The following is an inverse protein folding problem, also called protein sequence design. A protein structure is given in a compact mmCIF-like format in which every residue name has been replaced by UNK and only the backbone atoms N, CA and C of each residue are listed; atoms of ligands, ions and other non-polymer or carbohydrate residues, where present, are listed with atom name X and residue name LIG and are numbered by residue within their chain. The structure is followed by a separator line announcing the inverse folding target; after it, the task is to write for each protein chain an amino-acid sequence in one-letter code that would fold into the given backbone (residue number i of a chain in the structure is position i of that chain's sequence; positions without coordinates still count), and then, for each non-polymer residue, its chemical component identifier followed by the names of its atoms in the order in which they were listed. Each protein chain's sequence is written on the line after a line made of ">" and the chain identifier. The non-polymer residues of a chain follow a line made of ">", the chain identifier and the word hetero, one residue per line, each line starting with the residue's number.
data_IF_379866677435
#
_entry.id   IF_379866677435
#
_cell.length_a   1.000
_cell.length_b   1.000
_cell.length_c   1.000
_cell.angle_alpha   90.00
_cell.angle_beta   90.00
_cell.angle_gamma   90.00
#
_symmetry.space_group_name_H-M   'P 1'
#
loop_
_entity.id
_entity.type
_entity.pdbx_description
1 polymer ?
#
# COMPACT_ATOMS: atom_id res chain seq x y z
N UNK A 1 24.14 -0.27 15.99
CA UNK A 1 23.14 -0.41 16.98
C UNK A 1 21.73 -0.35 15.95
N UNK A 2 20.57 -1.49 15.46
CA UNK A 2 20.08 -0.80 14.64
C UNK A 2 18.46 -0.01 15.20
N UNK A 3 17.93 0.46 14.16
CA UNK A 3 16.67 0.31 14.41
C UNK A 3 15.58 0.60 13.73
N UNK A 4 14.06 -0.05 14.42
CA UNK A 4 13.19 -0.11 13.61
C UNK A 4 11.98 0.70 13.78
N UNK A 5 11.61 0.48 12.36
CA UNK A 5 10.61 1.39 11.77
C UNK A 5 8.76 0.34 11.85
N UNK A 6 7.79 0.57 12.09
CA UNK A 6 6.55 -0.21 12.26
C UNK A 6 5.57 0.62 11.39
N UNK A 7 5.33 -0.11 10.49
CA UNK A 7 3.72 0.36 10.29
C UNK A 7 2.87 -0.45 10.60
N UNK A 8 2.06 -0.40 11.23
CA UNK A 8 0.95 -1.24 12.10
C UNK A 8 -0.46 -0.97 11.72
N UNK A 9 -0.65 -1.17 10.57
CA UNK A 9 -1.59 -0.95 9.43
C UNK A 9 -3.06 -1.86 9.90
N UNK A 10 -4.12 -1.85 9.34
CA UNK A 10 -5.32 -2.47 9.99
C UNK A 10 -5.52 -3.72 8.99
N UNK A 11 -4.94 -4.11 8.24
CA UNK A 11 -4.55 -5.33 7.54
C UNK A 11 -3.37 -6.36 7.99
N UNK A 12 -2.31 -5.53 7.24
CA UNK A 12 -1.08 -5.83 7.70
C UNK A 12 -0.03 -4.48 7.93
N UNK A 13 0.71 -5.32 8.88
CA UNK A 13 1.70 -4.58 10.01
C UNK A 13 3.03 -4.72 8.99
N UNK A 14 3.82 -4.05 8.83
CA UNK A 14 5.14 -4.01 8.08
C UNK A 14 6.06 -3.38 9.05
N UNK A 15 7.13 -3.97 9.12
CA UNK A 15 8.44 -3.68 10.01
C UNK A 15 9.65 -3.62 8.81
N UNK A 16 10.56 -2.86 9.70
CA UNK A 16 11.83 -2.32 8.88
C UNK A 16 12.93 -2.22 9.41
N UNK A 17 14.22 -3.24 9.52
CA UNK A 17 15.02 -2.94 10.18
C UNK A 17 16.06 -1.72 9.32
N UNK A 18 16.80 -0.94 10.30
CA UNK A 18 17.25 0.11 9.83
C UNK A 18 19.05 0.14 10.46
N UNK A 19 19.84 0.41 9.78
CA UNK A 19 21.27 0.77 10.56
C UNK A 19 21.68 1.78 10.89
N UNK A 20 22.86 2.24 10.77
CA UNK A 20 23.25 3.62 11.76
C UNK A 20 23.67 4.55 10.28
N UNK A 21 23.55 3.68 9.06
CA UNK A 21 24.17 4.37 7.36
C UNK A 21 22.32 4.97 7.08
N UNK A 22 21.58 4.69 7.72
CA UNK A 22 20.05 4.73 7.14
C UNK A 22 19.70 3.35 5.88
N UNK A 23 20.51 2.25 5.96
CA UNK A 23 19.92 1.69 5.30
C UNK A 23 19.60 0.54 6.19
N UNK A 24 17.99 0.48 5.30
CA UNK A 24 17.26 -0.73 5.51
C UNK A 24 18.23 -2.16 4.95
N UNK A 25 18.10 -2.98 6.34
CA UNK A 25 18.79 -4.25 6.15
C UNK A 25 17.58 -5.41 5.90
N UNK A 26 16.66 -4.99 7.01
CA UNK A 26 15.86 -5.93 7.06
C UNK A 26 14.25 -5.97 6.73
N UNK A 27 13.26 -6.98 6.73
CA UNK A 27 12.23 -6.32 6.14
C UNK A 27 11.22 -7.32 6.84
N UNK A 28 9.93 -7.26 7.37
CA UNK A 28 9.23 -8.15 8.16
C UNK A 28 7.57 -7.63 7.37
N UNK A 29 6.71 -8.58 7.71
CA UNK A 29 5.01 -8.03 6.59
C UNK A 29 4.62 -9.56 7.44
N UNK A 30 3.43 -9.20 7.97
CA UNK A 30 2.41 -10.34 8.75
C UNK A 30 1.46 -9.60 8.49
N UNK A 31 -0.11 -10.50 9.00
CA UNK A 31 -1.19 -10.15 9.18
C UNK A 31 -1.58 -9.80 10.17
N UNK A 32 -2.19 -8.57 10.41
CA UNK A 32 -2.14 -7.01 11.87
C UNK A 32 -3.10 -8.35 13.19
N UNK A 33 -4.70 -8.46 12.28
CA UNK A 33 -5.48 -9.21 13.20
C UNK A 33 -6.19 -8.22 14.13
N UNK A 34 -6.55 -8.73 15.39
CA UNK A 34 -7.02 -7.96 16.42
C UNK A 34 -6.41 -7.65 17.42
N UNK A 35 -5.14 -8.13 17.66
CA UNK A 35 -3.96 -8.16 18.50
C UNK A 35 -3.25 -7.34 17.70
N UNK A 36 -3.28 -6.04 18.27
CA UNK A 36 -2.06 -4.74 17.28
C UNK A 36 -0.24 -4.78 18.13
N UNK A 37 -0.78 -5.68 19.79
CA UNK A 37 0.43 -5.36 20.13
C UNK A 37 1.27 -6.62 20.16
N UNK A 38 0.32 -7.62 20.04
CA UNK A 38 1.32 -9.09 19.17
C UNK A 38 1.93 -9.08 17.96
N UNK A 39 1.05 -8.36 17.01
CA UNK A 39 1.44 -8.08 15.54
C UNK A 39 2.82 -7.04 15.51
N UNK A 40 2.66 -6.12 16.64
CA UNK A 40 4.01 -5.49 17.03
C UNK A 40 5.19 -6.66 17.33
N UNK A 41 4.95 -7.54 18.59
CA UNK A 41 5.69 -8.17 19.48
C UNK A 41 6.30 -8.83 18.41
N UNK A 42 5.76 -9.19 17.25
CA UNK A 42 6.79 -10.40 15.82
C UNK A 42 7.84 -9.78 15.31
N UNK A 43 7.42 -8.74 14.98
CA UNK A 43 8.31 -7.41 14.45
C UNK A 43 9.40 -7.29 14.82
N UNK A 44 9.35 -7.04 16.34
CA UNK A 44 10.38 -6.69 17.31
C UNK A 44 10.97 -8.11 17.49
N UNK A 45 10.52 -8.93 17.73
CA UNK A 45 10.82 -10.47 17.98
C UNK A 45 11.49 -11.10 16.51
N UNK A 46 11.52 -11.11 15.94
CA UNK A 46 11.77 -11.18 14.63
C UNK A 46 13.24 -10.63 14.21
N UNK A 47 13.27 -9.09 14.32
CA UNK A 47 14.62 -8.63 14.23
C UNK A 47 15.66 -8.42 15.09
N UNK A 48 15.04 -8.44 16.56
CA UNK A 48 15.93 -8.41 17.73
C UNK A 48 16.64 -10.39 17.88
N UNK A 49 15.95 -11.18 17.49
CA UNK A 49 16.55 -12.41 17.48
C UNK A 49 18.12 -12.50 16.58
N UNK A 50 18.60 -11.83 15.89
CA UNK A 50 19.49 -11.56 15.05
C UNK A 50 20.12 -10.10 15.37
N UNK A 51 20.15 -9.54 16.07
CA UNK A 51 20.91 -8.11 15.75
C UNK A 51 20.19 -6.89 17.46
N UNK A 52 21.18 -6.17 18.20
CA UNK A 52 21.15 -5.54 19.14
C UNK A 52 20.22 -4.14 18.67
N UNK A 53 19.01 -4.03 18.66
CA UNK A 53 17.63 -3.21 19.21
C UNK A 53 17.72 -2.04 19.87
N UNK A 54 18.21 -0.24 19.50
CA UNK A 54 17.85 0.74 20.08
C UNK A 54 16.34 1.04 20.25
N UNK A 55 16.19 1.93 21.24
CA UNK A 55 14.62 2.18 21.58
C UNK A 55 14.88 3.83 21.51
N UNK A 56 13.57 4.36 21.41
CA UNK A 56 12.24 4.10 20.89
C UNK A 56 12.58 3.07 19.52
N UNK A 57 11.26 2.46 19.91
CA UNK A 57 10.43 2.17 17.80
C UNK A 57 9.86 3.66 17.70
N UNK A 58 10.08 3.20 16.29
CA UNK A 58 9.16 4.03 15.58
C UNK A 58 8.08 3.53 14.77
N UNK A 59 7.22 4.15 14.99
CA UNK A 59 5.93 3.57 14.83
C UNK A 59 5.07 4.42 13.59
N UNK A 60 4.27 3.97 13.00
CA UNK A 60 2.66 4.64 12.07
C UNK A 60 1.61 3.63 12.13
N UNK A 61 0.90 4.00 11.27
CA UNK A 61 -0.04 2.91 10.99
C UNK A 61 -1.45 3.18 11.85
N UNK A 62 -2.64 2.79 11.77
CA UNK A 62 -3.46 2.69 12.43
C UNK A 62 -3.86 2.39 14.23
N UNK A 63 -2.63 1.03 14.15
CA UNK A 63 -2.57 0.76 15.64
C UNK A 63 -1.02 1.25 16.29
N UNK A 64 -0.86 2.38 15.72
CA UNK A 64 1.20 3.08 16.30
C UNK A 64 1.18 3.19 17.40
N UNK A 65 0.13 3.14 18.54
CA UNK A 65 -0.04 3.27 19.82
C UNK A 65 -0.02 2.22 20.99
N UNK A 66 0.18 1.32 20.08
CA UNK A 66 -0.64 0.29 20.86
C UNK A 66 0.82 -0.77 21.32
N UNK A 67 1.82 -0.56 21.11
CA UNK A 67 2.66 -0.88 21.65
C UNK A 67 3.22 -0.96 22.98
N UNK A 68 3.86 -2.14 23.88
CA UNK A 68 3.97 -2.04 25.48
C UNK A 68 5.34 -1.73 25.28
N UNK A 69 6.70 -1.18 24.46
CA UNK A 69 7.58 -0.96 24.80
C UNK A 69 8.07 0.84 24.43
N UNK A 70 9.07 1.73 24.77
CA UNK A 70 9.30 2.66 24.21
C UNK A 70 9.07 3.27 22.78
N UNK A 71 8.28 3.95 22.91
CA UNK A 71 7.96 3.99 21.21
C UNK A 71 7.79 5.38 21.19
N UNK A 72 8.00 6.17 19.46
CA UNK A 72 7.55 7.45 18.82
C UNK A 72 6.61 7.13 18.29
N UNK A 73 5.31 7.47 18.21
CA UNK A 73 4.31 7.44 17.27
C UNK A 73 4.24 8.54 16.28
N UNK A 74 4.39 8.33 14.92
CA UNK A 74 4.28 9.10 13.98
C UNK A 74 3.05 9.33 13.12
N UNK A 75 2.84 10.34 12.24
CA UNK A 75 1.70 10.44 11.33
C UNK A 75 2.54 9.35 10.23
N UNK A 76 1.00 7.99 9.41
CA UNK A 76 1.97 7.72 8.35
C UNK A 76 1.84 8.33 7.00
N UNK A 77 1.32 9.64 7.22
CA UNK A 77 1.17 10.56 5.70
C UNK A 77 2.57 11.26 5.62
N UNK A 78 2.82 11.73 7.27
CA UNK A 78 4.35 12.02 7.20
C UNK A 78 5.65 11.28 6.70
N UNK A 79 5.51 10.32 7.41
CA UNK A 79 6.64 8.86 7.01
C UNK A 79 6.66 8.93 5.88
N UNK A 80 5.13 8.14 5.26
CA UNK A 80 5.33 8.05 3.70
C UNK A 80 6.06 9.21 2.94
N UNK A 81 5.82 10.59 3.30
CA UNK A 81 6.52 11.43 2.47
C UNK A 81 7.68 11.45 2.60
N UNK A 82 8.37 11.19 3.80
CA UNK A 82 9.35 11.45 3.92
C UNK A 82 10.35 10.44 3.51
N UNK A 83 9.86 9.15 3.40
CA UNK A 83 10.34 8.05 2.54
C UNK A 83 10.15 8.31 1.21
N UNK A 84 9.46 8.62 0.69
CA UNK A 84 9.22 9.15 -0.89
C UNK A 84 10.70 10.15 -1.42
N UNK A 85 9.81 11.22 -0.62
CA UNK A 85 11.20 12.53 -0.54
C UNK A 85 12.38 11.73 -0.50
N UNK A 86 12.64 11.73 0.16
CA UNK A 86 14.72 10.46 0.40
C UNK A 86 14.53 9.87 -0.69
N UNK A 87 13.91 9.08 -1.67
CA UNK A 87 14.23 8.46 -2.48
C UNK A 87 13.88 9.18 -3.75
N UNK A 88 13.07 10.59 -4.25
CA UNK A 88 12.89 10.67 -5.41
C UNK A 88 13.58 12.34 -5.28
N UNK A 89 13.84 13.09 -3.99
CA UNK A 89 13.96 14.51 -3.97
C UNK A 89 13.37 15.70 -4.75
N UNK A 90 12.03 15.50 -4.63
CA UNK A 90 11.76 16.14 -6.08
C UNK A 90 9.82 15.99 -5.54
N UNK A 91 9.46 16.92 -6.01
CA UNK A 91 7.97 17.39 -5.56
C UNK A 91 7.33 16.10 -6.31
N UNK A 92 5.75 15.28 -6.13
CA UNK A 92 5.26 14.57 -6.41
C UNK A 92 3.96 14.57 -5.72
N UNK A 93 3.18 13.91 -6.88
CA UNK A 93 1.83 12.90 -5.90
C UNK A 93 2.32 11.25 -5.73
N UNK A 94 1.68 11.27 -4.80
CA UNK A 94 1.44 10.27 -4.15
C UNK A 94 0.10 8.94 -3.96
N UNK A 95 0.00 8.16 -4.34
CA UNK A 95 -1.13 7.05 -4.43
C UNK A 95 -0.59 6.12 -3.96
N UNK A 96 -1.35 6.00 -2.25
CA UNK A 96 -0.91 4.98 -1.53
C UNK A 96 -2.05 3.79 -1.25
N UNK A 97 -2.03 2.70 -1.75
CA UNK A 97 -3.20 1.66 -2.23
C UNK A 97 -3.03 0.61 -1.46
N UNK A 98 -3.54 0.57 -0.03
CA UNK A 98 -3.89 -0.02 1.53
C UNK A 98 -4.70 -0.82 1.37
N UNK A 99 -4.75 -2.28 2.37
CA UNK A 99 -5.80 -3.33 2.53
C UNK A 99 -7.34 -2.52 2.44
N UNK A 100 -7.27 -1.49 3.25
CA UNK A 100 -8.59 -1.14 4.03
C UNK A 100 -8.71 0.60 3.61
N UNK A 101 -8.08 1.32 2.74
CA UNK A 101 -8.12 2.50 2.39
C UNK A 101 -7.13 2.55 1.20
N UNK A 102 -7.67 3.99 0.57
CA UNK A 102 -6.57 4.38 -1.09
C UNK A 102 -6.28 6.15 -0.34
N UNK A 103 -5.30 6.40 -0.55
CA UNK A 103 -4.59 7.57 -0.03
C UNK A 103 -3.60 8.31 -1.27
N UNK A 104 -4.01 9.80 -1.30
CA UNK A 104 -3.16 10.87 -2.00
C UNK A 104 -2.29 11.72 -1.47
N UNK A 105 -1.51 11.76 -1.55
CA UNK A 105 -1.15 12.80 -0.82
C UNK A 105 -0.29 13.67 -2.06
N UNK A 106 -0.28 14.81 -1.69
CA UNK A 106 0.68 16.24 -2.81
C UNK A 106 1.74 16.38 -1.98
N UNK A 107 3.33 16.26 -2.26
CA UNK A 107 4.49 16.35 -1.45
C UNK A 107 5.35 17.57 -2.50
N UNK A 108 5.88 18.95 -1.58
CA UNK A 108 6.33 19.70 -2.44
C UNK A 108 7.35 19.78 -2.42
N UNK A 109 8.36 20.92 -2.69
CA UNK A 109 9.59 20.88 -2.75
C UNK A 109 10.78 20.83 -2.13
N UNK A 110 9.95 20.88 -0.32
CA UNK A 110 10.80 20.94 0.84
C UNK A 110 10.36 19.58 1.37
N UNK A 111 9.74 18.62 0.38
CA UNK A 111 9.25 17.04 0.63
C UNK A 111 8.10 17.14 2.04
N UNK A 112 7.66 18.16 2.21
CA UNK A 112 6.08 18.52 2.87
C UNK A 112 4.73 17.94 2.36
N UNK A 113 4.16 17.85 3.59
CA UNK A 113 2.56 17.07 2.85
C UNK A 113 2.29 18.81 2.43
N UNK A 114 1.59 18.75 1.24
CA UNK A 114 0.55 20.27 0.80
C UNK A 114 -0.75 19.61 0.80
N UNK A 115 -1.01 18.60 0.56
CA UNK A 115 -2.36 18.42 0.07
C UNK A 115 -2.36 16.66 0.46
N UNK A 116 -3.33 16.38 1.28
CA UNK A 116 -4.17 15.14 1.67
C UNK A 116 -5.77 14.88 1.38
N UNK A 117 -5.67 13.91 0.75
CA UNK A 117 -7.01 12.95 0.51
C UNK A 117 -7.26 11.16 0.60
N UNK A 118 -8.23 10.71 1.13
CA UNK A 118 -8.46 9.37 1.63
C UNK A 118 -9.70 8.92 1.04
N UNK A 119 -9.77 8.03 0.76
CA UNK A 119 -10.90 7.21 0.41
C UNK A 119 -10.80 5.77 1.44
N UNK A 120 -11.47 5.95 3.02
CA UNK A 120 -11.66 5.21 4.33
C UNK A 120 -12.62 4.40 4.10
N UNK A 121 -14.09 4.85 3.75
CA UNK A 121 -15.24 4.75 3.81
C UNK A 121 -16.36 3.59 2.77
N UNK A 122 -15.08 3.30 1.47
CA UNK A 122 -15.69 2.54 0.32
C UNK A 122 -14.32 1.39 0.60
N UNK A 123 -14.66 0.25 0.61
CA UNK A 123 -13.40 -1.07 -0.29
C UNK A 123 -13.64 -0.80 -1.54
N UNK A 124 -14.17 -0.49 -2.24
CA UNK A 124 -13.60 0.32 -3.85
C UNK A 124 -12.80 0.35 -3.86
N UNK A 125 -11.68 0.45 -4.49
CA UNK A 125 -10.52 0.85 -4.74
C UNK A 125 -9.12 0.84 -4.20
N UNK A 126 -9.37 -0.80 -2.98
CA UNK A 126 -8.62 -0.83 -2.23
C UNK A 126 -8.31 -2.51 -2.05
N UNK A 127 -7.21 -2.97 -1.52
CA UNK A 127 -6.93 -4.70 -1.33
C UNK A 127 -7.83 -5.31 -1.17
N UNK A 128 -9.43 -4.82 0.27
CA UNK A 128 -10.11 -5.50 0.53
C UNK A 128 -11.01 -5.74 -1.05
N UNK A 129 -11.68 -5.22 -1.84
CA UNK A 129 -12.00 -5.73 -2.75
C UNK A 129 -11.20 -6.77 -3.73
N UNK A 130 -10.23 -6.39 -3.81
CA UNK A 130 -9.80 -7.79 -4.65
C UNK A 130 -9.84 -9.02 -3.75
N UNK A 131 -9.74 -8.93 -2.11
CA UNK A 131 -9.86 -10.29 -1.72
C UNK A 131 -11.12 -10.26 -1.71
N UNK A 132 -12.40 -9.45 -1.80
CA UNK A 132 -13.61 -10.24 -1.44
C UNK A 132 -13.94 -10.67 -2.93
N UNK A 133 -13.28 -10.08 -3.78
CA UNK A 133 -13.60 -10.76 -5.20
C UNK A 133 -12.84 -12.04 -5.28
N UNK A 134 -11.58 -12.19 -5.00
CA UNK A 134 -10.62 -12.96 -4.89
C UNK A 134 -11.38 -14.57 -3.85
N UNK A 135 -12.13 -14.02 -2.77
CA UNK A 135 -12.97 -15.00 -1.98
C UNK A 135 -14.07 -15.73 -2.81
N UNK A 136 -14.63 -14.27 -3.56
CA UNK A 136 -16.11 -15.04 -4.37
C UNK A 136 -15.51 -15.82 -5.68
N UNK A 137 -14.46 -15.52 -6.03
CA UNK A 137 -14.26 -16.34 -7.58
C UNK A 137 -13.65 -17.87 -7.49
N UNK A 138 -12.59 -17.44 -6.20
CA UNK A 138 -11.97 -18.87 -5.72
C UNK A 138 -10.48 -18.67 -6.89
N UNK A 139 -9.99 -17.47 -6.46
CA UNK A 139 -9.10 -17.43 -7.01
C UNK A 139 -7.97 -16.57 -6.40
N UNK A 140 -6.49 -17.39 -6.47
CA UNK A 140 -5.18 -16.37 -5.56
C UNK A 140 -5.22 -15.06 -6.16
N UNK A 141 -4.29 -13.88 -5.26
CA UNK A 141 -3.76 -13.31 -5.84
C UNK A 141 -2.43 -13.48 -6.78
N UNK A 142 -1.87 -14.49 -7.00
CA UNK A 142 -1.25 -15.41 -8.15
C UNK A 142 -1.59 -15.21 -9.21
N UNK A 143 -2.81 -16.23 -8.84
CA UNK A 143 -3.92 -15.99 -10.58
C UNK A 143 -4.57 -14.44 -11.34
N UNK A 144 -4.83 -13.63 -9.78
CA UNK A 144 -5.47 -12.70 -10.15
C UNK A 144 -4.28 -11.73 -11.59
N UNK A 145 -3.23 -11.92 -11.63
CA UNK A 145 -1.93 -11.36 -12.55
C UNK A 145 -1.89 -12.32 -13.36
N UNK A 146 -2.02 -13.47 -13.15
CA UNK A 146 -1.80 -14.31 -14.88
C UNK A 146 -3.09 -13.79 -15.76
N UNK A 147 -4.36 -13.86 -14.93
CA UNK A 147 -5.26 -13.62 -15.60
C UNK A 147 -5.02 -11.73 -16.68
N UNK A 148 -4.75 -11.06 -15.76
CA UNK A 148 -4.42 -9.62 -16.23
C UNK A 148 -3.73 -9.66 -17.34
N UNK A 149 -2.73 -10.19 -17.22
CA UNK A 149 -1.46 -10.06 -18.08
C UNK A 149 -2.02 -10.73 -19.89
N UNK A 150 -2.87 -12.06 -19.51
CA UNK A 150 -3.72 -12.42 -20.68
C UNK A 150 -5.05 -11.91 -21.24
N UNK A 151 -5.37 -10.76 -21.19
CA UNK A 151 -6.35 -10.26 -21.49
C UNK A 151 -6.33 -9.68 -22.63
N UNK A 152 -7.34 -9.95 -23.54
CA UNK A 152 -7.21 -9.84 -25.07
C UNK A 152 -7.95 -8.46 -25.26
N UNK A 153 -8.91 -8.07 -24.57
CA UNK A 153 -10.31 -7.18 -24.07
C UNK A 153 -10.28 -6.18 -22.83
N UNK A 154 -10.71 -4.84 -23.22
CA UNK A 154 -11.07 -4.42 -22.14
C UNK A 154 -12.42 -4.41 -21.28
N UNK A 155 -12.95 -4.78 -20.37
CA UNK A 155 -14.25 -4.80 -19.85
C UNK A 155 -14.15 -4.01 -18.57
N UNK A 156 -15.52 -2.96 -18.49
CA UNK A 156 -15.70 -1.64 -17.46
C UNK A 156 -16.36 -2.33 -16.80
N UNK A 157 -15.99 -2.28 -15.30
CA UNK A 157 -17.21 -2.62 -14.36
C UNK A 157 -17.28 -1.20 -14.11
N UNK A 158 -19.02 -0.83 -13.91
CA UNK A 158 -19.94 -0.28 -14.21
C UNK A 158 -19.59 0.02 -12.03
N UNK A 159 -20.35 -0.95 -11.22
CA UNK A 159 -20.46 -0.66 -10.18
C UNK A 159 -19.64 -0.43 -9.16
N UNK A 160 -19.88 0.67 -8.43
CA UNK A 160 -19.03 1.29 -7.50
C UNK A 160 -18.80 0.80 -6.24
N UNK A 161 -20.00 0.06 -5.83
CA UNK A 161 -20.19 -0.75 -4.49
C UNK A 161 -19.29 -2.13 -4.91
N UNK A 162 -18.46 -2.68 -3.82
CA UNK A 162 -17.90 -4.19 -4.01
C UNK A 162 -18.89 -5.03 -4.08
N UNK A 163 -19.67 -4.97 -2.89
CA UNK A 163 -21.41 -5.95 -3.22
C UNK A 163 -21.67 -6.12 -4.85
N UNK A 164 -22.13 -4.81 -5.42
CA UNK A 164 -22.72 -4.38 -6.18
C UNK A 164 -21.39 -5.21 -7.77
N UNK A 165 -20.38 -4.36 -7.65
CA UNK A 165 -19.61 -5.32 -8.62
C UNK A 165 -19.39 -6.56 -8.63
N UNK A 166 -18.65 -7.44 -7.16
CA UNK A 166 -19.12 -8.87 -7.22
C UNK A 166 -20.29 -9.45 -7.93
N UNK A 167 -21.67 -8.98 -7.57
CA UNK A 167 -22.72 -9.64 -8.76
C UNK A 167 -22.74 -9.17 -9.93
N UNK A 168 -22.31 -7.81 -10.61
CA UNK A 168 -21.97 -8.20 -12.22
C UNK A 168 -20.83 -8.55 -12.06
N UNK A 169 -19.65 -8.74 -12.11
CA UNK A 169 -18.67 -9.78 -12.34
C UNK A 169 -19.32 -11.17 -12.75
N UNK A 170 -19.76 -11.39 -11.45
CA UNK A 170 -21.01 -12.90 -11.67
C UNK A 170 -21.16 -12.96 -13.05
N UNK A 171 -22.09 -12.00 -12.66
CA UNK A 171 -23.22 -11.25 -14.39
C UNK A 171 -22.31 -11.47 -15.54
N UNK A 172 -21.01 -11.26 -16.22
CA UNK A 172 -20.30 -11.41 -17.01
C UNK A 172 -20.24 -12.32 -17.05
N UNK A 173 -19.45 -13.52 -16.10
CA UNK A 173 -19.08 -14.68 -16.13
C UNK A 173 -20.08 -15.69 -16.55
N UNK A 174 -21.03 -15.47 -16.04
CA UNK A 174 -22.36 -16.49 -16.79
C UNK A 174 -22.88 -15.57 -18.15
N UNK A 175 -22.59 -14.95 -18.64
CA UNK A 175 -23.12 -14.30 -20.25
C UNK A 175 -21.80 -14.28 -20.64
N UNK A 176 -20.46 -15.45 -20.24
CA UNK A 176 -19.34 -15.79 -21.17
C UNK A 176 -18.25 -15.09 -21.41
N UNK A 177 -18.40 -13.51 -20.14
CA UNK A 177 -16.91 -12.86 -20.92
C UNK A 177 -15.90 -13.54 -20.14
N UNK A 178 -14.94 -13.63 -20.60
CA UNK A 178 -13.24 -14.07 -20.15
C UNK A 178 -13.06 -13.48 -18.77
N UNK A 179 -12.29 -14.34 -17.76
CA UNK A 179 -11.84 -14.24 -16.46
C UNK A 179 -10.68 -12.94 -17.07
N UNK A 180 -9.58 -13.32 -17.79
CA UNK A 180 -8.40 -12.32 -18.50
C UNK A 180 -8.96 -10.80 -18.38
N UNK A 181 -10.17 -11.14 -19.41
CA UNK A 181 -10.55 -9.42 -19.23
C UNK A 181 -11.43 -8.49 -18.14
N UNK A 182 -12.11 -9.44 -17.45
CA UNK A 182 -12.93 -9.26 -16.01
C UNK A 182 -11.77 -8.54 -15.32
N UNK A 183 -10.56 -9.36 -14.96
CA UNK A 183 -9.20 -9.15 -13.75
C UNK A 183 -8.49 -7.67 -14.32
N UNK A 184 -8.89 -7.83 -15.77
CA UNK A 184 -8.10 -6.18 -16.06
C UNK A 184 -9.22 -4.93 -15.78
N UNK A 185 -10.29 -5.14 -16.17
CA UNK A 185 -11.28 -4.39 -15.68
C UNK A 185 -11.38 -4.09 -13.97
N UNK A 186 -11.45 -5.49 -13.29
CA UNK A 186 -10.94 -5.65 -11.59
C UNK A 186 -9.74 -4.13 -11.54
N UNK A 187 -9.02 -4.46 -12.04
CA UNK A 187 -7.53 -3.72 -11.69
C UNK A 187 -7.66 -2.10 -12.30
N UNK A 188 -8.25 -1.70 -13.53
CA UNK A 188 -8.63 -0.53 -14.01
C UNK A 188 -9.53 0.63 -13.23
N UNK A 189 -10.39 -0.35 -12.62
CA UNK A 189 -11.61 -0.01 -11.72
C UNK A 189 -11.03 0.27 -10.12
N UNK A 190 -10.03 0.23 -9.54
CA UNK A 190 -9.17 0.39 -8.55
C UNK A 190 -8.36 1.77 -9.24
N UNK A 191 -7.32 1.50 -10.37
CA UNK A 191 -6.78 2.51 -10.53
C UNK A 191 -8.14 3.78 -11.12
N UNK A 192 -9.03 3.92 -11.38
CA UNK A 192 -10.39 4.90 -11.89
C UNK A 192 -10.80 5.99 -10.26
N UNK A 193 -10.64 4.42 -9.57
CA UNK A 193 -10.90 5.61 -8.20
C UNK A 193 -9.96 5.86 -7.58
N UNK A 194 -8.84 5.80 -7.72
CA UNK A 194 -7.47 6.22 -7.28
C UNK A 194 -7.40 7.50 -7.78
N UNK A 195 -7.65 7.77 -9.22
CA UNK A 195 -7.79 9.26 -9.51
C UNK A 195 -8.40 10.16 -9.53
N UNK A 196 -9.87 9.18 -9.30
CA UNK A 196 -10.60 10.19 -7.89
C UNK A 196 -10.46 10.83 -7.32
N UNK A 197 -9.22 10.60 -6.29
CA UNK A 197 -9.00 11.27 -4.93
C UNK A 197 -8.87 12.79 -5.20
N UNK A 198 -7.73 12.92 -6.34
CA UNK A 198 -7.35 14.51 -6.10
C UNK A 198 -6.78 14.22 -7.76
N UNK A 199 -6.46 15.21 -8.56
CA UNK A 199 -5.69 15.49 -9.48
C UNK A 199 -4.03 15.33 -9.30
N UNK A 200 -3.86 13.94 -10.48
CA UNK A 200 -2.06 14.32 -10.33
C UNK A 200 -1.47 14.72 -10.80
N UNK A 201 -0.58 15.84 -10.98
CA UNK A 201 -0.01 16.25 -11.07
C UNK A 201 1.45 15.75 -11.50
N UNK A 202 2.38 16.13 -12.85
CA UNK A 202 3.86 15.72 -13.03
C UNK A 202 4.29 14.52 -12.74
N UNK A 203 4.54 14.34 -11.55
CA UNK A 203 5.19 13.17 -11.32
C UNK A 203 4.42 12.03 -9.72
N UNK A 204 4.53 10.93 -10.48
CA UNK A 204 3.13 9.90 -9.60
C UNK A 204 3.92 8.83 -9.01
N UNK A 205 4.05 8.74 -8.10
CA UNK A 205 4.56 7.76 -7.28
C UNK A 205 3.21 6.89 -6.68
N UNK A 206 2.94 5.60 -7.11
CA UNK A 206 2.56 4.53 -6.35
C UNK A 206 3.01 3.59 -5.35
N UNK A 207 2.31 3.62 -4.37
CA UNK A 207 2.79 2.44 -3.04
C UNK A 207 2.11 2.02 -2.64
N UNK A 208 2.42 1.18 -1.64
CA UNK A 208 1.75 0.16 -0.63
C UNK A 208 1.50 -1.41 -1.39
N UNK A 209 0.85 -2.00 -0.31
CA UNK A 209 0.19 -3.65 -0.63
C UNK A 209 0.00 -4.16 -1.85
N UNK A 210 -0.98 -2.95 -2.40
CA UNK A 210 -1.43 -3.92 -3.54
C UNK A 210 -0.27 -3.28 -5.06
N UNK A 211 0.46 -2.37 -5.60
CA UNK A 211 1.17 -2.48 -6.01
C UNK A 211 2.74 -3.22 -6.27
N UNK A 212 2.71 -3.88 -5.02
CA UNK A 212 4.15 -4.67 -4.41
C UNK A 212 3.83 -6.36 -5.10
N UNK A 213 2.01 -6.37 -4.79
CA UNK A 213 2.16 -8.13 -4.63
C UNK A 213 0.64 -8.03 -6.12
N UNK A 214 0.84 -6.99 -7.08
CA UNK A 214 0.02 -6.87 -8.16
C UNK A 214 0.35 -5.95 -9.41
N UNK A 215 1.79 -6.49 -10.20
CA UNK A 215 2.71 -5.78 -10.68
C UNK A 215 1.95 -5.38 -11.90
N UNK A 216 0.70 -5.98 -12.29
CA UNK A 216 0.38 -5.28 -13.72
C UNK A 216 -1.02 -4.12 -13.13
N UNK A 217 -1.48 -3.98 -11.66
CA UNK A 217 -1.67 -2.59 -11.67
C UNK A 217 -0.69 -0.98 -11.49
N UNK A 218 0.55 -1.82 -11.60
CA UNK A 218 1.71 -0.68 -12.05
C UNK A 218 1.96 -0.10 -13.27
N UNK A 219 2.03 -1.39 -13.96
CA UNK A 219 1.84 -1.23 -15.70
C UNK A 219 0.65 -0.26 -15.55
N UNK A 220 -0.79 -0.57 -15.06
CA UNK A 220 -1.59 0.19 -15.93
C UNK A 220 -1.68 1.15 -15.57
N UNK A 221 -1.25 1.69 -14.29
CA UNK A 221 -0.84 3.02 -13.89
C UNK A 221 0.10 4.07 -14.68
N UNK A 222 1.23 3.07 -15.20
CA UNK A 222 2.18 3.84 -16.00
C UNK A 222 1.49 4.06 -17.79
N UNK A 223 0.78 3.03 -17.50
CA UNK A 223 -0.51 3.46 -19.08
C UNK A 223 -0.93 4.80 -18.65
N UNK A 224 -1.88 4.58 -18.22
CA UNK A 224 -2.79 6.00 -17.69
C UNK A 224 -2.12 7.50 -17.53
N UNK A 225 -0.61 6.93 -16.69
CA UNK A 225 -0.15 8.14 -16.40
C UNK A 225 1.08 7.71 -16.42
N UNK A 226 2.00 8.13 -18.12
CA UNK A 226 3.02 7.71 -18.17
C UNK A 226 4.56 8.19 -17.32
N UNK A 227 4.06 9.09 -16.80
CA UNK A 227 5.10 9.53 -15.28
C UNK A 227 5.02 9.11 -14.17
N UNK A 228 5.19 7.65 -13.97
CA UNK A 228 4.33 7.22 -12.96
C UNK A 228 5.73 6.36 -12.37
N UNK A 229 6.17 6.07 -10.88
CA UNK A 229 7.13 5.03 -10.52
C UNK A 229 6.46 5.07 -9.34
N UNK A 230 7.39 3.28 -8.70
CA UNK A 230 6.94 3.20 -7.76
C UNK A 230 8.40 2.17 -7.02
N UNK A 231 8.87 2.73 -5.96
CA UNK A 231 10.16 1.73 -5.82
C UNK A 231 9.81 0.72 -5.35
N UNK A 232 10.94 -0.76 -5.22
CA UNK A 232 10.76 -1.60 -4.68
C UNK A 232 10.31 -1.61 -3.20
N UNK A 233 9.60 -2.72 -2.77
CA UNK A 233 9.22 -2.96 -1.59
C UNK A 233 7.96 -1.73 -1.07
N UNK A 234 7.86 -1.10 -2.18
CA UNK A 234 6.81 0.35 -1.53
C UNK A 234 5.90 0.03 -0.29
N UNK A 235 5.60 -0.84 0.18
CA UNK A 235 4.68 -1.47 0.96
C UNK A 235 5.17 -0.86 2.56
N UNK A 236 6.80 -0.82 2.61
CA UNK A 236 7.67 -0.64 3.70
C UNK A 236 7.87 0.55 3.91
N UNK A 237 7.80 1.58 2.96
CA UNK A 237 8.14 3.11 3.01
C UNK A 237 7.37 4.08 3.95
N UNK A 238 6.12 3.76 4.52
CA UNK A 238 5.89 4.62 5.86
C UNK A 238 6.57 3.64 7.11
N UNK A 239 6.41 2.73 7.04
CA UNK A 239 7.52 2.06 8.11
C UNK A 239 8.76 3.14 8.31
N UNK A 240 9.56 3.03 7.32
CA UNK A 240 11.15 3.45 6.89
C UNK A 240 11.05 4.82 7.51
N UNK A 241 9.69 5.38 6.83
CA UNK A 241 9.99 7.07 7.16
C UNK A 241 9.79 7.29 8.24
N UNK A 242 8.91 6.56 9.21
CA UNK A 242 9.13 6.81 10.71
C UNK A 242 10.61 6.92 11.57
N UNK A 243 11.45 5.69 10.74
CA UNK A 243 13.22 5.99 11.32
C UNK A 243 13.49 7.06 10.54
N UNK A 244 13.32 7.84 9.36
CA UNK A 244 14.27 8.94 9.14
C UNK A 244 13.27 10.60 9.64
N UNK A 245 12.38 10.07 10.10
CA UNK A 245 11.41 11.33 10.29
C UNK A 245 12.48 11.89 12.04
N UNK A 246 13.42 10.75 12.62
CA UNK A 246 13.81 11.21 14.27
C UNK A 246 15.03 10.49 13.74
N UNK A 247 15.81 10.26 12.87
CA UNK A 247 17.03 10.71 12.19
C UNK A 247 17.80 11.71 12.80
N UNK A 248 18.73 11.85 13.61
CA UNK A 248 19.20 13.65 13.90
C UNK A 248 20.41 13.96 12.76
#
# INVERSE_FOLDING_TARGET
>A
MYRIGIDLGSSFTKGVLVNEDNAIVDYFVGRTGFDFDKASKKVIDHFSAQHEIEYPIFTCGYGREKLTVPLVSNSEIIALSKAVFDIYKKPCSVIDIGGQDTKFVKINAEGQVDKFKMNRKCAAGTGSFLEEIAFRLDISALEFNEFAEKATEEIRINSFCTVFAVSEIIGMIKNGSNMPSIVLGIYNSIIERSFELALVEDFLVVTGGIPDNHPMILKLFKDKFKNTESPEKSQFLAAYGCVLLNTK
#
